data_IF_353510762223
#
_entry.id   IF_353510762223
#
_cell.length_a   1.000
_cell.length_b   1.000
_cell.length_c   1.000
_cell.angle_alpha   90.00
_cell.angle_beta   90.00
_cell.angle_gamma   90.00
#
_symmetry.space_group_name_H-M   'P 1'
#
loop_
_entity.id
_entity.type
_entity.pdbx_description
1 polymer ?
#
# COMPACT_ATOMS: atom_id res chain seq x y z
N UNK A 1 -4.52 -66.01 -20.09
CA UNK A 1 -5.42 -64.64 -19.83
C UNK A 1 -4.46 -63.58 -18.50
N UNK A 2 -2.98 -63.30 -19.09
CA UNK A 2 -2.45 -62.71 -19.80
C UNK A 2 -2.46 -61.34 -19.48
N UNK A 3 -1.83 -60.89 -18.76
CA UNK A 3 -2.10 -59.73 -18.33
C UNK A 3 -1.61 -57.96 -19.18
N UNK A 4 -2.58 -57.90 -19.77
CA UNK A 4 -2.71 -57.17 -20.72
C UNK A 4 -3.94 -56.10 -20.40
N UNK A 5 -4.26 -55.66 -19.01
CA UNK A 5 -5.55 -54.75 -18.94
C UNK A 5 -4.49 -53.99 -17.48
N UNK A 6 -3.09 -53.88 -17.42
CA UNK A 6 -3.22 -52.55 -16.37
C UNK A 6 -2.31 -52.14 -17.04
N UNK A 7 -2.20 -51.68 -18.00
CA UNK A 7 -1.62 -51.07 -19.25
C UNK A 7 -2.55 -49.39 -19.66
N UNK A 8 -3.20 -49.15 -18.69
CA UNK A 8 -4.33 -48.14 -19.35
C UNK A 8 -4.60 -47.30 -17.81
N UNK A 9 -3.62 -46.99 -17.12
CA UNK A 9 -3.44 -45.98 -16.13
C UNK A 9 -2.59 -45.44 -15.53
N UNK A 10 -1.73 -45.55 -16.62
CA UNK A 10 -0.01 -44.88 -16.01
C UNK A 10 0.16 -43.86 -16.95
N UNK A 11 -0.61 -43.10 -17.53
CA UNK A 11 0.24 -42.59 -18.93
C UNK A 11 -0.63 -41.31 -19.09
N UNK A 12 -1.67 -40.26 -18.03
CA UNK A 12 -2.24 -39.39 -18.47
C UNK A 12 -1.80 -37.92 -17.51
N UNK A 13 -0.74 -38.11 -16.41
CA UNK A 13 -0.81 -36.92 -15.67
C UNK A 13 0.72 -36.48 -15.68
N UNK A 14 1.34 -36.54 -16.85
CA UNK A 14 3.02 -36.41 -17.17
C UNK A 14 3.21 -35.30 -18.81
N UNK A 15 1.87 -34.81 -19.21
CA UNK A 15 1.66 -33.93 -20.45
C UNK A 15 1.12 -32.92 -19.92
N UNK A 16 1.01 -32.17 -19.36
CA UNK A 16 0.16 -30.98 -19.85
C UNK A 16 0.76 -29.36 -18.65
N UNK A 17 2.57 -29.79 -18.55
CA UNK A 17 3.27 -28.80 -18.32
C UNK A 17 3.19 -27.67 -19.71
N UNK A 18 2.15 -27.17 -20.36
CA UNK A 18 1.97 -26.00 -20.87
C UNK A 18 2.58 -24.88 -20.08
N UNK A 19 3.07 -23.94 -20.27
CA UNK A 19 4.25 -23.18 -20.07
C UNK A 19 2.84 -22.09 -20.14
N UNK A 20 2.29 -22.49 -18.88
CA UNK A 20 1.53 -20.65 -18.26
C UNK A 20 2.06 -19.65 -18.08
N UNK A 21 2.22 -18.94 -19.40
CA UNK A 21 2.77 -18.03 -19.40
C UNK A 21 2.92 -17.05 -17.80
N UNK A 22 3.71 -16.51 -17.13
CA UNK A 22 3.71 -16.07 -16.29
C UNK A 22 2.74 -14.98 -16.32
N UNK A 23 1.41 -14.66 -15.54
CA UNK A 23 0.41 -13.64 -15.93
C UNK A 23 1.38 -12.13 -15.52
N UNK A 24 2.04 -12.13 -14.38
CA UNK A 24 2.65 -10.85 -13.90
C UNK A 24 4.26 -11.02 -14.86
N UNK A 25 4.78 -12.11 -15.49
CA UNK A 25 5.91 -11.38 -15.90
C UNK A 25 4.79 -10.89 -17.69
N UNK A 26 3.89 -10.90 -18.49
CA UNK A 26 3.34 -10.93 -19.34
C UNK A 26 2.60 -9.79 -19.08
N UNK A 27 2.26 -9.10 -17.54
CA UNK A 27 1.83 -7.84 -17.42
C UNK A 27 2.93 -7.02 -17.45
N UNK A 28 3.97 -7.43 -16.97
CA UNK A 28 5.50 -6.53 -16.87
C UNK A 28 5.68 -6.30 -18.00
N UNK A 29 5.73 -7.18 -19.22
CA UNK A 29 6.54 -7.12 -20.74
C UNK A 29 4.84 -6.42 -21.62
N UNK A 30 3.45 -6.68 -21.11
CA UNK A 30 2.78 -5.81 -21.59
C UNK A 30 3.12 -3.84 -21.73
N UNK A 31 4.08 -3.72 -20.40
CA UNK A 31 3.90 -2.14 -19.99
C UNK A 31 5.62 -1.89 -20.64
N UNK A 32 6.35 -2.94 -20.99
CA UNK A 32 7.73 -2.58 -20.61
C UNK A 32 7.94 -1.89 -19.45
N UNK A 33 8.09 -2.45 -18.48
CA UNK A 33 8.47 -2.74 -17.41
C UNK A 33 9.68 -2.79 -16.72
N UNK A 34 10.39 -4.14 -17.42
CA UNK A 34 11.35 -4.71 -17.13
C UNK A 34 12.81 -3.79 -18.18
N UNK A 35 13.73 -3.96 -17.29
CA UNK A 35 15.41 -2.86 -17.84
C UNK A 35 14.87 -1.28 -17.78
N UNK A 36 13.48 -0.98 -17.24
CA UNK A 36 13.20 0.81 -17.10
C UNK A 36 14.66 0.68 -15.37
N UNK A 37 14.97 2.04 -15.71
CA UNK A 37 15.91 3.04 -15.18
C UNK A 37 14.97 4.12 -13.59
N UNK A 38 15.63 4.31 -12.78
CA UNK A 38 14.82 5.16 -12.13
C UNK A 38 15.62 6.51 -12.69
N UNK A 39 14.07 8.27 -13.09
CA UNK A 39 14.42 9.12 -13.84
C UNK A 39 14.67 9.88 -12.62
N UNK A 40 15.47 11.03 -12.60
CA UNK A 40 15.68 11.49 -11.53
C UNK A 40 14.71 12.95 -11.38
N UNK A 41 14.29 13.29 -12.47
CA UNK A 41 13.28 14.28 -12.75
C UNK A 41 11.74 13.90 -12.58
N UNK A 42 11.51 12.39 -12.94
CA UNK A 42 10.89 12.24 -12.70
C UNK A 42 9.73 12.28 -11.40
N UNK A 43 11.36 11.54 -10.29
CA UNK A 43 11.35 11.29 -9.06
C UNK A 43 11.04 12.84 -8.43
N UNK A 44 11.62 13.68 -8.72
CA UNK A 44 11.59 14.98 -8.57
C UNK A 44 10.16 15.67 -8.32
N UNK A 45 9.50 15.27 -9.52
CA UNK A 45 8.31 15.32 -10.12
C UNK A 45 7.07 14.84 -9.50
N UNK A 46 7.65 13.36 -9.17
CA UNK A 46 6.46 13.23 -8.22
C UNK A 46 6.63 13.86 -6.13
N UNK A 47 7.88 13.68 -6.39
CA UNK A 47 8.06 14.39 -4.97
C UNK A 47 7.55 15.74 -4.56
N UNK A 48 7.49 16.90 -5.54
CA UNK A 48 6.81 18.16 -5.29
C UNK A 48 5.25 17.95 -5.22
N UNK A 49 4.85 16.95 -6.85
CA UNK A 49 3.15 17.17 -7.18
C UNK A 49 2.50 16.66 -6.85
N UNK A 50 3.07 15.44 -6.48
CA UNK A 50 1.99 14.27 -5.61
C UNK A 50 2.15 13.71 -4.37
N UNK A 51 3.61 14.39 -3.97
CA UNK A 51 3.99 13.73 -2.64
C UNK A 51 4.20 15.04 -1.52
N UNK A 52 4.67 15.92 -2.32
CA UNK A 52 4.29 17.19 -1.25
C UNK A 52 6.30 16.89 -0.23
N UNK A 53 7.17 16.33 -0.88
CA UNK A 53 8.12 16.58 -0.15
C UNK A 53 9.28 16.85 -0.65
N UNK A 54 9.04 17.60 -1.86
CA UNK A 54 10.26 17.99 -2.48
C UNK A 54 11.27 18.66 -1.43
N UNK A 55 10.83 20.19 -0.46
CA UNK A 55 11.07 21.10 -0.10
C UNK A 55 11.50 20.28 1.23
N UNK A 56 11.90 18.55 1.41
CA UNK A 56 12.16 18.09 2.52
C UNK A 56 13.15 17.83 2.00
N UNK A 57 14.03 18.31 3.08
CA UNK A 57 15.67 17.72 3.24
C UNK A 57 16.34 16.35 3.50
N UNK A 58 15.20 15.98 4.68
CA UNK A 58 15.16 14.32 4.70
C UNK A 58 15.01 13.80 3.68
N UNK A 59 13.72 13.92 2.78
CA UNK A 59 13.79 13.04 1.68
C UNK A 59 14.38 13.11 0.39
N UNK A 60 15.16 14.38 0.19
CA UNK A 60 16.00 14.46 -0.81
C UNK A 60 17.30 13.86 -0.55
N UNK A 61 17.45 13.92 0.95
CA UNK A 61 18.94 13.52 1.01
C UNK A 61 18.67 11.92 1.00
N UNK A 62 17.86 11.26 0.98
CA UNK A 62 17.51 10.11 1.46
C UNK A 62 17.46 9.43 -0.27
N UNK A 63 17.29 10.06 -1.20
CA UNK A 63 17.44 10.10 -2.95
C UNK A 63 18.49 10.76 -3.46
N UNK A 64 19.40 10.80 -2.45
CA UNK A 64 21.00 11.77 -3.35
C UNK A 64 21.56 10.98 -4.30
N UNK A 65 21.88 10.00 -4.01
CA UNK A 65 22.75 8.58 -4.53
C UNK A 65 21.83 8.44 -5.88
N UNK A 66 20.38 8.39 -6.14
CA UNK A 66 19.46 8.20 -7.44
C UNK A 66 19.42 9.39 -8.30
N UNK A 67 19.58 10.62 -7.58
CA UNK A 67 19.60 12.05 -8.53
C UNK A 67 21.29 11.78 -8.84
N UNK A 68 22.54 11.74 -8.17
CA UNK A 68 23.43 11.30 -9.15
C UNK A 68 23.37 10.23 -10.20
N UNK A 69 23.70 9.01 -10.17
CA UNK A 69 23.27 7.55 -10.44
C UNK A 69 21.92 6.87 -10.68
N UNK A 70 21.02 6.97 -11.49
CA UNK A 70 19.88 6.35 -12.00
C UNK A 70 19.94 4.68 -11.76
N UNK A 71 19.25 4.39 -10.86
CA UNK A 71 19.16 2.38 -10.37
C UNK A 71 18.20 1.93 -11.20
N UNK A 72 18.67 0.50 -11.53
CA UNK A 72 17.72 -0.31 -12.06
C UNK A 72 16.51 -0.64 -11.03
N UNK A 73 14.86 -0.67 -11.62
CA UNK A 73 13.86 -0.92 -11.19
C UNK A 73 13.50 -2.40 -11.11
N UNK A 74 14.13 -3.14 -11.50
CA UNK A 74 14.37 -4.58 -11.78
C UNK A 74 13.76 -5.47 -10.51
N UNK A 75 15.13 -5.02 -9.73
CA UNK A 75 15.63 -5.79 -8.18
C UNK A 75 14.01 -5.36 -7.48
N UNK A 76 12.83 -4.17 -7.50
CA UNK A 76 11.83 -3.89 -7.17
C UNK A 76 10.92 -4.90 -8.07
N UNK A 77 10.48 -5.05 -8.79
CA UNK A 77 9.46 -5.54 -9.87
C UNK A 77 9.77 -7.57 -9.43
N UNK A 78 10.81 -7.69 -9.52
CA UNK A 78 10.96 -9.37 -8.73
C UNK A 78 10.97 -9.24 -7.62
N UNK A 79 10.62 -8.16 -6.47
CA UNK A 79 10.48 -8.67 -5.12
C UNK A 79 8.46 -8.65 -5.20
N UNK A 80 7.97 -7.64 -6.23
CA UNK A 80 6.87 -7.55 -6.45
C UNK A 80 6.09 -8.67 -7.03
N UNK A 81 6.80 -9.34 -8.17
CA UNK A 81 6.75 -10.68 -8.73
C UNK A 81 6.26 -11.58 -7.68
N UNK A 82 7.50 -12.24 -7.39
CA UNK A 82 7.59 -13.17 -6.09
C UNK A 82 6.25 -12.97 -4.91
N UNK A 83 6.64 -11.27 -4.38
CA UNK A 83 5.23 -10.90 -3.22
C UNK A 83 3.84 -11.14 -4.15
N UNK A 84 3.53 -11.00 -5.23
CA UNK A 84 2.08 -11.54 -5.51
C UNK A 84 2.05 -12.44 -5.78
N UNK A 85 3.19 -13.98 -6.19
CA UNK A 85 2.44 -15.24 -6.37
C UNK A 85 2.45 -15.87 -4.48
N UNK A 86 3.35 -15.57 -3.89
CA UNK A 86 3.45 -16.02 -2.85
C UNK A 86 2.33 -15.43 -1.67
N UNK A 87 2.08 -14.41 -1.40
CA UNK A 87 1.31 -13.45 -0.69
C UNK A 87 -0.36 -12.89 -0.95
N UNK A 88 -0.07 -12.69 -2.48
CA UNK A 88 -1.15 -12.35 -3.19
C UNK A 88 -2.15 -13.03 -4.09
N UNK A 89 -2.18 -14.33 -3.87
CA UNK A 89 -2.65 -15.04 -5.31
C UNK A 89 -4.00 -14.12 -5.88
N UNK A 90 -4.54 -13.67 -4.99
CA UNK A 90 -6.32 -13.09 -5.71
C UNK A 90 -6.07 -12.05 -6.39
N UNK A 91 -4.69 -11.08 -6.32
CA UNK A 91 -4.47 -10.32 -7.39
C UNK A 91 -3.84 -11.00 -8.83
N UNK A 92 -3.35 -11.95 -8.97
CA UNK A 92 -3.08 -12.75 -10.02
C UNK A 92 -4.00 -13.21 -10.74
N UNK A 93 -5.59 -14.10 -9.80
CA UNK A 93 -6.78 -14.24 -9.97
C UNK A 93 -7.09 -12.85 -11.14
N UNK A 94 -7.49 -11.65 -10.53
CA UNK A 94 -7.82 -10.82 -10.77
C UNK A 94 -7.12 -9.74 -12.08
N UNK A 95 -5.89 -10.47 -12.52
CA UNK A 95 -5.23 -9.65 -13.12
C UNK A 95 -5.62 -10.66 -14.77
N UNK A 96 -5.57 -11.83 -14.12
CA UNK A 96 -5.91 -13.25 -15.40
C UNK A 96 -7.49 -12.62 -15.91
N UNK A 97 -8.07 -12.58 -15.11
CA UNK A 97 -9.81 -12.08 -15.49
C UNK A 97 -9.35 -10.83 -16.35
N UNK A 98 -9.20 -9.92 -15.89
CA UNK A 98 -9.05 -8.90 -16.45
C UNK A 98 -8.08 -8.47 -17.90
N UNK A 99 -7.73 -9.10 -17.95
CA UNK A 99 -6.97 -9.32 -19.43
C UNK A 99 -7.72 -10.53 -20.37
N UNK A 100 -8.02 -11.52 -19.85
CA UNK A 100 -9.23 -12.33 -20.42
C UNK A 100 -10.04 -11.37 -21.24
N UNK A 101 -10.78 -10.62 -19.76
CA UNK A 101 -12.13 -9.91 -20.39
C UNK A 101 -11.41 -8.27 -21.16
N UNK A 102 -10.45 -8.45 -21.55
CA UNK A 102 -10.15 -7.08 -22.58
C UNK A 102 -9.99 -5.83 -21.49
N UNK A 103 -9.99 -6.02 -20.23
CA UNK A 103 -10.18 -4.52 -19.98
C UNK A 103 -8.97 -3.88 -19.55
N UNK A 104 -8.20 -4.81 -19.66
CA UNK A 104 -6.72 -3.75 -19.98
C UNK A 104 -6.46 -3.37 -21.44
N UNK A 105 -5.85 -2.27 -21.63
CA UNK A 105 -5.99 -1.99 -22.61
C UNK A 105 -4.46 -1.16 -23.33
N UNK A 106 -4.16 -1.44 -24.30
CA UNK A 106 -2.79 -0.76 -24.59
C UNK A 106 -2.96 0.58 -25.50
N UNK A 107 -3.14 1.55 -24.50
CA UNK A 107 -2.30 2.67 -25.05
C UNK A 107 -1.09 3.10 -24.71
N UNK A 108 -0.67 4.48 -25.81
CA UNK A 108 0.56 5.33 -25.58
C UNK A 108 0.40 5.98 -24.24
N UNK A 109 -0.43 6.38 -23.67
CA UNK A 109 -0.93 7.53 -22.49
C UNK A 109 -0.64 6.41 -20.93
N UNK A 110 -1.11 5.42 -21.44
CA UNK A 110 -0.85 4.50 -19.95
C UNK A 110 0.79 3.76 -19.82
N UNK A 111 1.23 4.25 -20.93
CA UNK A 111 2.70 3.98 -20.50
C UNK A 111 3.59 4.79 -19.72
N UNK A 112 3.41 6.17 -19.88
CA UNK A 112 3.70 6.86 -18.89
C UNK A 112 3.03 7.21 -17.60
N UNK A 113 1.49 6.66 -17.20
CA UNK A 113 1.06 6.38 -16.11
C UNK A 113 2.08 5.15 -15.34
N UNK A 114 1.87 3.92 -16.24
CA UNK A 114 2.98 3.05 -15.30
C UNK A 114 4.14 3.16 -15.12
N UNK A 115 4.43 4.23 -16.02
CA UNK A 115 6.40 4.57 -15.69
C UNK A 115 6.08 5.50 -14.67
N UNK A 116 5.00 6.20 -14.26
CA UNK A 116 4.89 6.95 -12.92
C UNK A 116 4.91 6.32 -11.74
N UNK A 117 4.04 5.57 -11.76
CA UNK A 117 3.51 4.23 -10.55
C UNK A 117 4.77 3.51 -10.91
N UNK A 118 5.84 3.14 -11.70
CA UNK A 118 6.98 2.10 -11.02
C UNK A 118 7.83 3.59 -10.04
N UNK A 119 8.12 4.41 -11.11
CA UNK A 119 8.94 5.25 -9.87
C UNK A 119 8.17 5.71 -8.08
N UNK A 120 7.09 5.88 -8.25
CA UNK A 120 6.24 6.16 -7.49
C UNK A 120 6.62 4.39 -6.45
N UNK A 121 6.02 3.68 -6.40
CA UNK A 121 6.23 1.97 -6.41
C UNK A 121 8.10 2.30 -5.69
N UNK A 122 8.83 2.86 -6.32
CA UNK A 122 10.31 3.06 -5.65
C UNK A 122 11.11 4.13 -4.89
N UNK A 123 10.03 4.80 -4.59
CA UNK A 123 9.79 6.13 -3.51
C UNK A 123 9.18 5.39 -2.46
N UNK A 124 8.60 4.83 -2.46
CA UNK A 124 7.84 3.81 -1.63
C UNK A 124 8.44 3.03 -0.83
N UNK A 125 8.61 1.75 -1.91
CA UNK A 125 9.81 0.96 -1.17
C UNK A 125 11.21 1.97 -0.50
N UNK A 126 11.68 2.31 -1.07
CA UNK A 126 12.90 3.34 0.05
C UNK A 126 12.54 3.63 1.00
N UNK A 127 11.27 5.04 0.99
CA UNK A 127 11.16 5.47 2.33
C UNK A 127 10.56 4.35 3.28
N UNK A 128 9.92 3.44 2.96
CA UNK A 128 9.30 2.10 3.92
C UNK A 128 10.67 1.29 4.53
N UNK A 129 11.40 1.28 3.81
CA UNK A 129 12.66 0.31 4.48
C UNK A 129 13.40 0.95 5.33
N UNK A 130 13.41 2.47 4.99
CA UNK A 130 14.30 4.19 5.74
C UNK A 130 13.69 3.63 6.92
N UNK A 131 11.76 3.61 7.05
CA UNK A 131 11.46 3.99 8.10
C UNK A 131 11.28 2.54 8.97
N UNK A 132 11.68 1.13 8.37
CA UNK A 132 11.76 0.42 9.13
C UNK A 132 12.96 0.01 9.72
N UNK A 133 13.84 0.32 8.80
CA UNK A 133 15.28 0.16 9.76
C UNK A 133 15.89 1.98 10.42
N UNK A 134 15.60 2.73 10.68
CA UNK A 134 15.25 4.04 11.30
C UNK A 134 13.87 4.34 11.76
N UNK A 135 13.59 3.91 13.03
CA UNK A 135 11.94 3.96 13.80
C UNK A 135 12.40 5.74 14.00
N UNK A 136 13.10 6.21 14.51
CA UNK A 136 13.32 7.80 14.92
C UNK A 136 13.32 8.86 13.26
N UNK A 137 13.40 8.06 12.23
CA UNK A 137 13.07 8.74 10.94
C UNK A 137 11.47 9.33 10.60
N UNK A 138 10.72 8.25 11.01
CA UNK A 138 9.59 8.71 10.65
C UNK A 138 8.75 9.73 11.73
N UNK A 139 9.55 9.92 12.97
CA UNK A 139 9.24 11.34 13.75
C UNK A 139 10.06 13.02 12.99
N UNK A 140 10.72 12.43 12.43
CA UNK A 140 11.57 13.51 11.31
C UNK A 140 10.35 14.25 10.40
N UNK A 141 10.07 13.17 10.32
CA UNK A 141 9.23 13.33 8.64
C UNK A 141 7.63 13.77 8.94
N UNK A 142 7.42 13.11 10.19
CA UNK A 142 6.25 13.90 10.54
C UNK A 142 6.33 15.33 11.23
N UNK A 143 7.76 15.81 11.48
CA UNK A 143 7.88 17.37 12.13
C UNK A 143 7.74 17.63 10.31
N UNK A 144 8.24 17.32 9.46
CA UNK A 144 7.99 18.29 7.83
C UNK A 144 6.60 17.95 7.63
N UNK A 145 5.89 17.20 7.58
CA UNK A 145 4.84 16.81 6.96
C UNK A 145 3.42 17.77 7.83
N UNK A 146 3.36 17.89 8.77
CA UNK A 146 2.22 18.41 10.07
C UNK A 146 2.19 20.04 9.18
N UNK A 147 3.50 20.72 9.80
CA UNK A 147 3.03 22.35 9.31
C UNK A 147 2.94 22.71 7.99
N UNK A 148 3.58 21.63 6.43
CA UNK A 148 2.75 21.77 5.10
C UNK A 148 1.49 21.60 5.01
N UNK A 149 1.08 20.05 5.58
CA UNK A 149 -0.24 20.36 6.25
C UNK A 149 -0.87 21.25 6.73
N UNK A 150 -1.03 21.90 7.59
CA UNK A 150 -1.35 23.09 7.87
C UNK A 150 -1.46 24.34 6.85
N UNK A 151 -0.12 24.49 6.47
CA UNK A 151 -0.28 25.31 5.10
C UNK A 151 -1.21 25.30 4.27
N UNK A 152 -1.58 24.39 4.10
CA UNK A 152 -3.02 24.08 3.16
C UNK A 152 -4.27 23.99 3.51
N UNK A 153 -4.36 24.60 4.75
CA UNK A 153 -5.67 24.81 5.36
C UNK A 153 -6.17 23.44 6.53
N UNK A 154 -5.49 22.31 7.05
CA UNK A 154 -5.70 20.91 7.41
C UNK A 154 -5.11 21.15 8.94
N UNK A 155 -5.64 21.46 9.65
CA UNK A 155 -5.27 21.81 11.37
C UNK A 155 -4.31 20.72 11.96
N UNK A 156 -3.95 20.94 12.46
CA UNK A 156 -3.28 19.76 13.53
C UNK A 156 -4.32 18.92 14.85
N UNK A 157 -3.93 17.85 14.98
CA UNK A 157 -5.31 17.49 16.02
C UNK A 157 -6.44 16.69 15.21
N UNK A 158 -7.00 15.45 15.93
CA UNK A 158 -8.22 14.56 15.41
C UNK A 158 -9.16 15.23 14.68
N UNK A 159 -9.93 16.43 15.59
CA UNK A 159 -11.44 16.59 15.41
C UNK A 159 -11.26 18.00 14.83
N UNK A 160 -9.66 18.31 14.93
CA UNK A 160 -9.59 20.16 13.67
C UNK A 160 -8.88 19.34 12.26
N UNK A 161 -8.47 18.14 12.55
CA UNK A 161 -7.97 17.97 10.93
C UNK A 161 -9.40 17.75 10.31
N UNK A 162 -10.39 16.55 11.11
CA UNK A 162 -11.24 16.04 10.74
C UNK A 162 -12.53 17.14 9.99
N UNK A 163 -12.63 18.39 10.81
CA UNK A 163 -13.76 19.60 10.44
C UNK A 163 -12.88 20.34 9.48
N UNK A 164 -11.43 20.99 9.28
CA UNK A 164 -10.80 21.51 8.37
C UNK A 164 -10.86 20.37 7.10
N UNK A 165 -11.04 18.82 7.26
CA UNK A 165 -10.58 18.27 6.44
C UNK A 165 -11.81 18.01 5.33
N UNK A 166 -13.06 18.18 6.08
CA UNK A 166 -14.68 18.29 5.40
C UNK A 166 -14.80 19.63 4.56
N UNK A 167 -14.19 20.57 5.35
CA UNK A 167 -14.45 22.13 4.79
C UNK A 167 -13.75 21.89 3.55
N UNK A 168 -12.87 21.17 3.71
CA UNK A 168 -11.76 21.58 2.13
C UNK A 168 -12.33 20.57 1.18
N UNK A 169 -12.46 18.99 1.62
CA UNK A 169 -12.89 17.97 0.68
C UNK A 169 -14.46 18.17 0.68
N UNK A 170 -15.44 18.16 1.09
CA UNK A 170 -16.79 18.09 1.10
C UNK A 170 -16.94 16.66 1.36
N UNK A 171 -16.12 15.46 1.65
CA UNK A 171 -16.65 14.19 1.82
C UNK A 171 -15.89 13.77 2.79
N UNK A 172 -16.79 13.39 3.73
CA UNK A 172 -16.84 13.06 4.57
C UNK A 172 -15.83 11.85 5.14
N UNK A 173 -15.66 10.64 4.19
CA UNK A 173 -14.75 9.55 4.29
C UNK A 173 -13.17 9.79 4.02
N UNK A 174 -13.10 11.23 3.22
CA UNK A 174 -11.94 11.71 3.24
C UNK A 174 -11.36 12.01 4.41
N UNK A 175 -12.24 13.07 4.90
CA UNK A 175 -12.34 13.75 6.20
C UNK A 175 -11.63 12.47 7.50
N UNK A 176 -12.96 11.84 7.56
CA UNK A 176 -12.19 10.83 8.38
C UNK A 176 -11.08 10.15 8.11
N UNK A 177 -10.89 9.93 6.98
CA UNK A 177 -9.59 9.06 6.99
C UNK A 177 -8.41 10.03 6.98
N UNK A 178 -8.22 11.31 7.26
CA UNK A 178 -7.42 12.30 7.45
C UNK A 178 -6.92 11.87 8.89
N UNK A 179 -8.50 12.35 9.61
CA UNK A 179 -8.90 12.61 11.14
C UNK A 179 -8.27 11.22 11.83
N UNK A 180 -8.47 10.05 11.24
CA UNK A 180 -7.55 8.65 11.73
C UNK A 180 -5.95 8.67 11.29
N UNK A 181 -5.80 9.01 10.76
CA UNK A 181 -4.35 9.32 10.60
C UNK A 181 -4.07 9.93 11.29
N UNK A 182 -4.51 11.32 11.44
CA UNK A 182 -3.92 11.86 12.47
C UNK A 182 -3.82 11.70 14.18
N UNK A 183 -4.46 10.90 14.62
CA UNK A 183 -4.69 10.10 15.43
C UNK A 183 -3.87 8.92 15.87
N UNK A 184 -3.61 8.58 14.65
CA UNK A 184 -2.25 7.29 14.18
C UNK A 184 -1.00 8.03 14.78
N UNK A 185 -0.46 9.30 14.03
CA UNK A 185 0.79 10.30 14.02
C UNK A 185 0.85 10.95 15.19
N UNK A 186 -0.06 11.20 16.01
CA UNK A 186 -0.11 11.69 16.91
C UNK A 186 0.40 10.66 18.45
N UNK A 187 -0.41 9.64 18.04
CA UNK A 187 -0.02 8.89 18.63
C UNK A 187 1.40 7.87 18.75
N UNK A 188 1.87 7.70 17.85
CA UNK A 188 3.43 7.78 17.30
C UNK A 188 4.63 8.40 17.59
N UNK A 189 4.19 9.94 17.76
CA UNK A 189 4.79 10.51 18.11
C UNK A 189 5.19 10.91 19.68
N UNK A 190 3.93 10.64 20.08
CA UNK A 190 3.44 10.76 21.86
C UNK A 190 4.63 9.23 22.01
N UNK A 191 4.71 8.10 21.61
CA UNK A 191 5.04 6.63 21.70
C UNK A 191 6.87 7.35 21.89
N UNK A 192 7.49 7.95 20.75
CA UNK A 192 9.05 8.73 20.67
C UNK A 192 9.15 9.34 21.60
N UNK A 193 8.22 10.53 22.12
CA UNK A 193 8.48 11.39 23.04
C UNK A 193 8.20 10.58 24.75
N UNK A 194 8.24 9.11 24.62
CA UNK A 194 8.77 9.41 26.25
C UNK A 194 10.00 9.22 26.70
N UNK A 195 10.18 9.34 27.88
CA UNK A 195 11.76 8.99 27.99
C UNK A 195 11.95 7.59 28.35
N UNK A 196 12.94 6.93 27.77
CA UNK A 196 13.14 5.51 27.98
C UNK A 196 12.13 4.77 27.39
N UNK A 197 11.94 4.80 26.08
CA UNK A 197 10.93 4.43 25.06
C UNK A 197 12.37 2.90 25.14
N UNK A 198 11.70 2.07 25.17
CA UNK A 198 12.70 0.75 24.48
C UNK A 198 11.36 -0.79 23.60
N UNK A 199 11.61 -0.56 22.45
CA UNK A 199 10.48 -1.38 21.42
C UNK A 199 10.86 -3.15 22.09
N UNK A 200 9.87 -3.48 22.54
CA UNK A 200 9.52 -4.44 23.09
C UNK A 200 9.27 -4.78 24.49
N UNK A 201 9.21 -3.16 25.20
CA UNK A 201 9.07 -3.34 26.74
C UNK A 201 7.52 -3.81 26.98
N UNK A 202 6.78 -4.08 28.41
CA UNK A 202 5.67 -4.49 28.16
C UNK A 202 4.74 -3.56 27.96
N UNK A 203 4.74 -1.66 28.26
CA UNK A 203 4.34 -0.87 28.00
C UNK A 203 4.02 -0.76 26.50
N UNK A 204 5.37 -0.78 25.79
CA UNK A 204 5.22 -0.77 24.11
C UNK A 204 4.40 -2.05 23.60
N UNK A 205 4.09 -3.25 24.38
CA UNK A 205 3.30 -4.39 24.09
C UNK A 205 2.11 -3.86 24.30
N UNK A 206 1.35 -2.62 25.12
CA UNK A 206 0.12 -2.40 25.71
C UNK A 206 -0.34 -1.68 24.55
N UNK A 207 0.78 -1.01 23.79
CA UNK A 207 0.46 0.13 23.41
C UNK A 207 0.39 -0.55 21.38
N UNK A 208 0.84 -1.85 21.22
CA UNK A 208 0.76 -2.58 20.41
C UNK A 208 -0.41 -3.38 19.66
N UNK A 209 -1.35 -3.19 21.38
CA UNK A 209 -2.54 -3.69 21.17
C UNK A 209 -3.27 -2.40 20.66
N UNK A 210 -3.47 -1.48 20.82
CA UNK A 210 -4.06 -0.12 20.21
C UNK A 210 -3.65 0.08 18.48
N UNK A 211 -2.77 -0.30 18.37
CA UNK A 211 -2.47 -0.46 16.91
C UNK A 211 -3.24 -1.49 15.98
N UNK A 212 -3.68 -2.30 16.65
CA UNK A 212 -4.57 -3.60 16.27
C UNK A 212 -5.54 -2.90 16.21
N UNK A 213 -6.62 -1.68 17.06
CA UNK A 213 -7.37 -1.20 17.44
C UNK A 213 -7.89 -0.68 16.25
N UNK A 214 -6.63 0.29 15.87
CA UNK A 214 -6.18 1.42 15.05
C UNK A 214 -6.65 1.06 13.46
N UNK A 215 -6.09 -0.80 13.28
CA UNK A 215 -6.32 -1.33 11.74
C UNK A 215 -7.75 -1.56 11.96
N UNK A 216 -8.24 -2.04 12.57
CA UNK A 216 -9.69 -2.69 12.65
C UNK A 216 -10.65 -1.43 12.32
N UNK A 217 -9.91 -0.04 12.50
CA UNK A 217 -10.80 1.10 12.68
C UNK A 217 -10.78 1.63 11.03
N UNK A 218 -9.25 1.45 10.50
CA UNK A 218 -9.08 1.92 9.14
C UNK A 218 -9.90 1.09 8.47
N UNK A 219 -10.53 -0.63 8.67
CA UNK A 219 -11.36 -1.46 7.86
C UNK A 219 -12.30 -1.09 7.73
N UNK A 220 -13.32 -1.10 9.12
CA UNK A 220 -14.62 -0.42 9.39
C UNK A 220 -14.92 0.87 8.64
N UNK A 221 -13.82 1.81 8.62
CA UNK A 221 -13.56 2.81 7.73
C UNK A 221 -14.72 2.91 6.57
N UNK A 222 -13.62 1.59 5.73
CA UNK A 222 -13.67 1.98 4.77
C UNK A 222 -15.12 0.57 4.32
N UNK A 223 -15.29 -0.28 5.33
CA UNK A 223 -16.59 -0.83 5.23
C UNK A 223 -17.80 -0.09 5.03
N UNK A 224 -17.41 0.56 5.81
CA UNK A 224 -18.85 1.32 6.24
C UNK A 224 -19.09 2.58 4.83
N UNK A 225 -17.97 2.79 4.25
CA UNK A 225 -17.90 3.48 3.17
C UNK A 225 -18.52 2.75 1.88
N UNK A 226 -18.30 1.16 1.78
CA UNK A 226 -18.35 0.53 0.77
C UNK A 226 -20.17 -0.03 1.24
N UNK A 227 -20.89 0.00 2.19
CA UNK A 227 -22.05 -0.13 2.61
C UNK A 227 -22.29 1.61 2.23
N UNK A 228 -22.40 2.58 2.07
CA UNK A 228 -22.74 3.37 1.88
C UNK A 228 -23.05 3.72 0.53
N UNK A 229 -21.82 3.68 -0.32
CA UNK A 229 -21.50 3.18 -2.12
C UNK A 229 -22.64 2.24 -2.45
N UNK A 230 -22.83 1.17 -1.65
CA UNK A 230 -23.79 0.27 -2.01
C UNK A 230 -23.29 -0.87 -2.77
N UNK A 231 -21.75 -1.02 -2.51
CA UNK A 231 -20.63 -2.27 -3.10
C UNK A 231 -21.20 -3.21 -1.10
N UNK A 232 -22.23 -3.52 -1.13
CA UNK A 232 -22.56 -4.49 -0.51
C UNK A 232 -21.73 -5.87 0.03
N UNK A 233 -21.12 -6.76 -1.28
CA UNK A 233 -20.21 -7.82 -0.58
C UNK A 233 -18.83 -7.08 -0.30
N UNK A 234 -18.56 -6.24 -1.38
CA UNK A 234 -17.16 -5.57 -0.17
C UNK A 234 -17.31 -5.15 1.10
N UNK A 235 -18.49 -4.59 1.21
CA UNK A 235 -18.73 -4.33 2.98
C UNK A 235 -18.86 -5.52 4.14
N UNK A 236 -19.59 -6.55 3.28
CA UNK A 236 -19.88 -7.97 4.33
C UNK A 236 -17.90 -8.60 4.27
N UNK A 237 -17.30 -8.80 3.31
CA UNK A 237 -15.84 -8.80 3.29
C UNK A 237 -15.15 -8.06 4.37
N UNK A 238 -15.24 -7.04 4.13
CA UNK A 238 -14.83 -6.10 5.06
C UNK A 238 -15.13 -5.53 6.81
N UNK A 239 -16.71 -6.12 7.44
CA UNK A 239 -17.27 -6.49 8.30
C UNK A 239 -16.42 -8.60 8.70
N UNK A 240 -16.09 -9.19 7.89
CA UNK A 240 -15.85 -10.53 8.53
C UNK A 240 -14.38 -10.22 8.60
N UNK A 241 -13.57 -9.38 7.58
CA UNK A 241 -12.36 -9.26 8.42
C UNK A 241 -11.86 -8.82 9.78
N UNK A 242 -12.96 -7.68 10.24
CA UNK A 242 -12.59 -6.92 11.37
C UNK A 242 -13.50 -8.09 12.62
N UNK A 243 -14.07 -9.00 12.52
CA UNK A 243 -14.43 -10.37 13.20
C UNK A 243 -13.49 -11.26 13.28
N UNK A 244 -12.39 -11.49 12.27
CA UNK A 244 -11.58 -12.42 12.02
C UNK A 244 -10.29 -12.38 12.36
N UNK A 245 -10.04 -11.12 12.91
CA UNK A 245 -8.69 -10.48 13.54
C UNK A 245 -8.30 -11.44 14.38
N UNK A 246 -7.18 -12.47 14.03
CA UNK A 246 -6.74 -12.68 15.13
C UNK A 246 -5.41 -12.11 16.13
N UNK A 247 -5.64 -11.52 16.88
CA UNK A 247 -4.14 -10.87 17.75
C UNK A 247 -3.39 -11.67 18.35
N UNK A 248 -2.16 -11.90 17.77
CA UNK A 248 -0.43 -11.84 18.13
C UNK A 248 0.59 -10.67 17.77
N UNK A 249 0.89 -10.58 18.95
CA UNK A 249 2.51 -9.44 18.42
C UNK A 249 3.32 -9.87 19.09
N UNK A 250 4.36 -9.98 17.82
CA UNK A 250 5.86 -10.37 18.32
C UNK A 250 6.56 -9.91 18.92
N UNK A 251 7.49 -10.77 19.34
CA UNK A 251 8.49 -10.27 21.08
C UNK A 251 9.32 -9.42 20.82
N UNK A 252 9.41 -8.97 19.44
CA UNK A 252 10.73 -8.57 18.50
C UNK A 252 10.82 -6.69 18.81
N UNK A 253 9.28 -6.79 19.23
CA UNK A 253 8.64 -4.83 19.41
C UNK A 253 8.57 -4.67 17.61
N UNK A 254 8.26 -5.43 16.82
CA UNK A 254 7.84 -5.43 15.46
C UNK A 254 6.30 -5.85 15.48
N UNK A 255 5.39 -5.22 14.84
CA UNK A 255 4.42 -5.37 14.62
C UNK A 255 3.70 -5.91 14.06
N UNK A 256 4.24 -7.57 13.68
CA UNK A 256 3.76 -8.63 12.83
C UNK A 256 2.82 -9.27 12.90
N UNK A 257 1.98 -8.64 12.33
CA UNK A 257 0.37 -9.52 12.42
C UNK A 257 0.08 -11.37 12.20
N UNK A 258 0.14 -11.81 12.54
CA UNK A 258 -0.20 -13.68 12.73
C UNK A 258 -1.50 -13.77 11.64
N UNK A 259 -1.68 -13.23 11.09
CA UNK A 259 -2.89 -13.80 10.46
C UNK A 259 -2.76 -14.72 9.63
N UNK A 260 -3.56 -15.48 9.28
CA UNK A 260 -3.69 -17.26 8.89
C UNK A 260 -3.51 -16.21 7.20
N UNK A 261 -2.91 -17.14 6.16
CA UNK A 261 -3.34 -16.89 4.82
C UNK A 261 -4.49 -16.40 4.62
N UNK A 262 -5.49 -17.33 5.00
CA UNK A 262 -7.21 -17.47 4.71
C UNK A 262 -7.02 -15.43 4.84
N UNK A 263 -7.12 -14.64 6.17
CA UNK A 263 -7.51 -13.42 6.30
C UNK A 263 -6.25 -12.56 5.90
N UNK A 264 -5.03 -12.72 5.21
CA UNK A 264 -4.50 -12.17 4.59
C UNK A 264 -5.33 -11.70 2.75
N UNK A 265 -5.16 -13.20 2.36
CA UNK A 265 -5.36 -12.80 0.94
C UNK A 265 -7.18 -12.32 0.80
N UNK A 266 -8.07 -12.57 2.14
CA UNK A 266 -9.50 -11.64 2.18
C UNK A 266 -8.93 -10.29 2.38
N UNK A 267 -8.36 -9.67 3.43
CA UNK A 267 -8.06 -8.68 3.45
C UNK A 267 -7.44 -7.81 2.18
N UNK A 268 -6.36 -8.63 1.45
CA UNK A 268 -5.79 -7.97 0.13
C UNK A 268 -6.89 -7.66 -0.69
N UNK A 269 -7.41 -8.48 -1.31
CA UNK A 269 -8.79 -8.73 -2.44
C UNK A 269 -10.13 -7.32 -1.90
N UNK A 270 -9.99 -7.61 -0.47
CA UNK A 270 -11.19 -6.60 -0.08
C UNK A 270 -10.72 -4.92 -0.55
N UNK A 271 -9.54 -4.90 -0.01
CA UNK A 271 -8.47 -3.61 -0.04
C UNK A 271 -8.42 -2.88 -1.81
N UNK A 272 -8.12 -4.11 -2.71
CA UNK A 272 -7.87 -4.05 -3.94
C UNK A 272 -9.29 -3.87 -4.56
N UNK A 273 -10.45 -4.20 -4.22
CA UNK A 273 -11.84 -4.24 -4.46
C UNK A 273 -12.53 -2.80 -3.91
N UNK A 274 -11.98 -2.33 -2.78
CA UNK A 274 -12.48 -0.76 -1.96
C UNK A 274 -11.60 0.35 -3.12
N UNK A 275 -10.05 -0.45 -3.32
CA UNK A 275 -9.23 1.16 -3.69
C UNK A 275 -10.10 1.42 -5.14
N UNK A 276 -9.95 0.42 -5.94
CA UNK A 276 -10.45 0.54 -7.20
C UNK A 276 -11.94 0.83 -7.87
N UNK A 277 -12.69 0.56 -6.51
CA UNK A 277 -14.21 1.15 -7.04
C UNK A 277 -14.40 2.28 -6.27
N UNK A 278 -13.94 2.74 -5.24
CA UNK A 278 -14.17 3.99 -4.28
C UNK A 278 -13.28 5.04 -4.35
N UNK A 279 -12.13 5.06 -4.69
CA UNK A 279 -11.10 5.42 -4.80
C UNK A 279 -10.61 6.40 -5.43
N UNK A 280 -10.47 7.78 -5.80
CA UNK A 280 -9.73 8.66 -7.40
C UNK A 280 -8.30 8.48 -7.26
N UNK A 281 -8.09 8.36 -8.52
CA UNK A 281 -6.52 8.63 -8.62
C UNK A 281 -5.97 6.98 -8.53
N UNK A 282 -5.94 5.82 -9.30
CA UNK A 282 -5.77 4.70 -9.20
C UNK A 282 -4.19 4.88 -9.50
N UNK A 283 -3.93 5.88 -9.84
CA UNK A 283 -2.16 6.18 -10.46
C UNK A 283 -1.96 5.86 -8.84
N UNK A 284 -2.75 6.89 -8.10
CA UNK A 284 -1.52 7.14 -6.96
C UNK A 284 -1.56 5.95 -5.62
N UNK A 285 -2.86 5.17 -6.11
CA UNK A 285 -3.64 4.26 -4.79
C UNK A 285 -3.15 2.90 -5.45
N UNK A 286 -3.25 2.38 -6.70
CA UNK A 286 -1.93 1.09 -6.60
C UNK A 286 -0.58 0.78 -6.26
N UNK A 287 0.25 1.85 -6.06
CA UNK A 287 1.58 1.65 -5.89
C UNK A 287 1.51 1.23 -4.68
N UNK A 288 0.55 1.50 -3.78
CA UNK A 288 0.60 0.76 -2.30
C UNK A 288 0.53 -0.75 -2.20
N UNK A 289 -0.66 -1.51 -2.99
CA UNK A 289 -0.82 -2.42 -3.15
C UNK A 289 0.11 -3.52 -3.59
N UNK A 290 0.71 -2.74 -4.52
CA UNK A 290 1.91 -3.52 -5.38
C UNK A 290 3.45 -3.17 -4.63
N UNK A 291 3.49 -2.60 -3.65
CA UNK A 291 4.63 -2.44 -2.90
C UNK A 291 5.23 -4.10 -2.40
N UNK A 292 6.58 -4.56 -1.88
CA UNK A 292 6.70 -5.90 -1.33
C UNK A 292 6.54 -5.71 0.09
N UNK A 293 6.65 -4.23 0.51
CA UNK A 293 7.13 -3.78 1.91
C UNK A 293 6.10 -3.35 2.11
N UNK A 294 5.05 -3.39 3.03
CA UNK A 294 3.67 -3.10 3.80
C UNK A 294 3.63 -2.69 5.43
N UNK A 295 4.39 -1.86 5.92
CA UNK A 295 4.36 -1.17 7.09
C UNK A 295 3.15 -0.22 7.23
N UNK A 296 2.81 -0.37 8.33
CA UNK A 296 1.27 0.48 8.71
C UNK A 296 2.43 1.69 8.97
N UNK A 297 2.98 2.01 9.58
CA UNK A 297 3.55 3.25 9.38
C UNK A 297 4.32 3.90 7.82
N UNK A 298 4.75 3.05 7.17
CA UNK A 298 5.01 3.51 5.52
C UNK A 298 3.42 3.94 5.46
N UNK A 299 2.31 3.20 5.59
CA UNK A 299 1.52 3.94 4.84
C UNK A 299 0.65 4.72 5.58
N UNK A 300 0.86 5.25 6.61
CA UNK A 300 0.39 6.69 7.54
C UNK A 300 1.31 7.76 6.82
N UNK A 301 2.41 7.46 6.58
CA UNK A 301 3.49 8.82 6.26
C UNK A 301 3.60 9.17 4.60
N UNK A 302 2.95 8.38 3.94
CA UNK A 302 2.93 8.40 2.51
C UNK A 302 1.31 8.14 1.97
N UNK A 303 0.70 7.32 2.48
CA UNK A 303 -0.60 7.75 1.95
C UNK A 303 -1.67 9.54 2.68
N UNK A 304 -1.21 10.24 3.26
CA UNK A 304 -1.08 11.26 3.78
C UNK A 304 -0.92 12.10 2.70
N UNK A 305 0.44 12.25 1.99
CA UNK A 305 0.37 13.46 1.20
C UNK A 305 -0.36 12.87 -0.34
N UNK A 306 -0.04 11.48 -0.85
CA UNK A 306 -1.03 10.77 -1.77
C UNK A 306 -2.68 11.45 -1.63
N UNK A 307 -3.30 10.91 -0.52
CA UNK A 307 -4.85 11.37 -0.01
C UNK A 307 -4.91 13.45 -0.09
N UNK A 308 -3.78 13.85 0.35
CA UNK A 308 -3.75 15.39 0.21
C UNK A 308 -3.78 15.64 -1.81
N UNK A 309 -2.66 15.02 -2.21
CA UNK A 309 -2.36 15.01 -4.24
C UNK A 309 -4.48 15.16 -4.52
N UNK A 310 -4.94 13.76 -3.84
CA UNK A 310 -5.99 13.96 -4.30
C UNK A 310 -7.23 14.67 -4.24
N UNK A 311 -7.06 15.22 -3.28
CA UNK A 311 -7.83 16.62 -2.60
C UNK A 311 -7.33 18.03 -4.01
N UNK A 312 -6.18 17.76 -3.96
CA UNK A 312 -5.86 19.51 -5.14
C UNK A 312 -6.28 19.07 -6.34
N UNK A 313 -6.77 17.63 -6.36
CA UNK A 313 -6.68 17.21 -7.94
C UNK A 313 -8.47 17.27 -7.81
N UNK A 314 -9.09 17.51 -6.85
CA UNK A 314 -10.88 17.55 -7.32
C UNK A 314 -11.56 18.87 -7.05
N UNK A 315 -10.71 19.82 -6.95
CA UNK A 315 -10.70 21.39 -6.89
C UNK A 315 -10.12 22.04 -7.66
#
# INVERSE_FOLDING_TARGET
>A
MTAIEKQGIVNASEQHNDIKTDIVEEFFDFFKARGQITDPELIKDILKNDLYFYDSDLIMSEFSDVFFAPQSLDPMLDKMSQGLYEKHPAVIEFLSTAIDQGLIVRNESMHSIVVRMMHYCFILDKTTEKQFNDYQWSEKLFAYFHPMREKKGIKKGVLRSLISSYRISGRWFVAVKIASMELVSLRYLKRMHKKNFKPGSLLDRLNQKFWIATLNLNIYEATLQDFFTKQLGNSEAGFILTCTNTDRVSDDGQILYHHTQGWASLYQTWNLCFITGDLPHLDLMYPKLLIPIVQMLAVITIFMPALFALQSRLA
#
